data_IF_801367899833
#
_entry.id   IF_801367899833
#
_cell.length_a   1.000
_cell.length_b   1.000
_cell.length_c   1.000
_cell.angle_alpha   90.00
_cell.angle_beta   90.00
_cell.angle_gamma   90.00
#
_symmetry.space_group_name_H-M   'P 1'
#
loop_
_entity.id
_entity.type
_entity.pdbx_description
1 polymer ?
#
# COMPACT_ATOMS: atom_id res chain seq x y z
N UNK A 1 -41.33 3.11 -29.34
CA UNK A 1 -40.15 3.00 -28.86
C UNK A 1 -39.98 2.24 -27.29
N UNK A 2 -39.51 1.58 -27.19
CA UNK A 2 -39.28 1.12 -26.02
C UNK A 2 -37.86 1.94 -25.17
N UNK A 3 -37.67 2.57 -24.40
CA UNK A 3 -36.77 2.72 -23.54
C UNK A 3 -36.45 2.11 -22.53
N UNK A 4 -35.56 1.07 -22.69
CA UNK A 4 -34.36 0.46 -21.90
C UNK A 4 -33.72 1.32 -20.44
N UNK A 5 -34.60 1.51 -19.51
CA UNK A 5 -34.16 2.05 -18.64
C UNK A 5 -33.06 1.31 -17.87
N UNK A 6 -31.74 1.65 -17.92
CA UNK A 6 -31.12 0.74 -16.80
C UNK A 6 -31.10 0.96 -15.50
N UNK A 7 -31.25 -0.05 -14.87
CA UNK A 7 -31.91 0.34 -13.07
C UNK A 7 -30.80 0.84 -12.45
N UNK A 8 -31.50 2.19 -11.77
CA UNK A 8 -30.31 2.69 -11.37
C UNK A 8 -29.03 1.91 -10.03
N UNK A 9 -28.13 2.24 -9.84
CA UNK A 9 -26.64 1.72 -9.53
C UNK A 9 -26.11 0.62 -10.30
N UNK A 10 -26.23 0.50 -11.77
CA UNK A 10 -25.61 -0.75 -12.35
C UNK A 10 -24.51 0.39 -13.32
N UNK A 11 -23.63 0.39 -12.99
CA UNK A 11 -22.59 0.86 -13.80
C UNK A 11 -22.01 0.13 -14.90
N UNK A 12 -21.94 0.23 -16.03
CA UNK A 12 -21.91 0.03 -17.56
C UNK A 12 -20.50 -0.01 -17.49
N UNK A 13 -19.22 -0.92 -17.66
CA UNK A 13 -17.75 -0.51 -18.11
C UNK A 13 -17.97 -0.36 -19.33
N UNK A 14 -16.77 1.16 -19.90
CA UNK A 14 -17.13 2.04 -21.26
C UNK A 14 -16.36 0.85 -21.62
N UNK A 15 -16.31 -0.25 -22.37
CA UNK A 15 -15.98 -0.86 -23.42
C UNK A 15 -15.51 0.45 -24.81
N UNK A 16 -14.14 0.37 -24.60
CA UNK A 16 -13.14 1.20 -25.92
C UNK A 16 -13.83 0.65 -26.92
N UNK A 17 -13.67 1.08 -28.70
CA UNK A 17 -13.86 0.40 -29.89
C UNK A 17 -12.99 -0.68 -29.65
N UNK A 18 -13.55 -1.77 -30.34
CA UNK A 18 -13.31 -3.32 -30.28
C UNK A 18 -12.02 -3.57 -31.08
N UNK A 19 -11.71 -2.71 -32.20
CA UNK A 19 -10.95 -2.51 -32.70
C UNK A 19 -9.72 -2.32 -32.54
N UNK A 20 -9.09 -2.21 -31.06
CA UNK A 20 -7.92 -1.33 -30.62
C UNK A 20 -6.83 -2.44 -30.25
N UNK A 21 -5.76 -2.41 -30.44
CA UNK A 21 -4.78 -3.39 -29.81
C UNK A 21 -4.52 -3.74 -28.61
N UNK A 22 -4.43 -4.81 -27.69
CA UNK A 22 -4.47 -5.12 -26.50
C UNK A 22 -3.67 -3.97 -26.25
N UNK A 23 -3.59 -3.36 -24.45
CA UNK A 23 -2.85 -2.35 -24.08
C UNK A 23 -1.52 -3.53 -23.78
N UNK A 24 -0.12 -2.92 -23.80
CA UNK A 24 0.67 -3.89 -22.92
C UNK A 24 -0.11 -3.57 -21.50
N UNK A 25 0.44 -4.01 -20.63
CA UNK A 25 0.20 -4.88 -19.12
C UNK A 25 1.25 -3.84 -18.42
N UNK A 26 0.72 -2.72 -17.70
CA UNK A 26 1.39 -1.68 -16.79
C UNK A 26 2.64 -2.33 -16.23
N UNK A 27 3.79 -1.73 -16.17
CA UNK A 27 5.46 -2.09 -15.29
C UNK A 27 4.52 -2.32 -13.96
N UNK A 28 5.58 -3.80 -13.18
CA UNK A 28 4.96 -4.38 -11.62
C UNK A 28 5.75 -3.31 -11.11
N UNK A 29 4.81 -2.54 -9.60
CA UNK A 29 4.85 -1.77 -8.92
C UNK A 29 5.74 -2.67 -7.64
N UNK A 30 7.08 -2.25 -7.67
CA UNK A 30 7.64 -3.12 -6.58
C UNK A 30 7.46 -2.60 -5.64
N UNK A 31 7.22 -1.44 -4.82
CA UNK A 31 6.34 -1.08 -3.76
C UNK A 31 4.96 -1.90 -3.23
N UNK A 32 4.51 -2.11 -4.23
CA UNK A 32 3.01 -2.72 -3.98
C UNK A 32 3.03 -4.20 -3.70
N UNK A 33 4.11 -4.62 -4.39
CA UNK A 33 3.81 -6.42 -4.58
C UNK A 33 4.93 -6.24 -3.03
N UNK A 34 5.83 -5.73 -2.67
CA UNK A 34 6.45 -5.90 -1.40
C UNK A 34 5.08 -5.93 -0.41
N UNK A 35 4.36 -4.82 -0.34
CA UNK A 35 3.06 -4.59 0.73
C UNK A 35 2.15 -5.78 0.84
N UNK A 36 2.03 -6.13 -0.65
CA UNK A 36 1.07 -7.35 -0.55
C UNK A 36 1.79 -9.08 0.41
N UNK A 37 3.53 -9.19 -0.14
CA UNK A 37 3.62 -9.44 0.71
C UNK A 37 3.80 -9.91 2.16
N UNK A 38 4.16 -8.57 2.60
CA UNK A 38 4.39 -7.95 4.26
C UNK A 38 3.01 -8.04 5.06
N UNK A 39 1.96 -7.53 4.02
CA UNK A 39 0.82 -6.68 5.17
C UNK A 39 -0.11 -7.73 4.54
N UNK A 40 -0.31 -8.18 3.90
CA UNK A 40 -1.73 -8.73 2.97
C UNK A 40 -1.10 -10.36 3.40
N UNK A 41 -0.32 -11.27 3.10
CA UNK A 41 -0.01 -12.07 2.85
C UNK A 41 -0.28 -13.40 4.63
N UNK A 42 0.05 -12.52 5.44
CA UNK A 42 -0.23 -13.17 6.59
C UNK A 42 -1.72 -13.27 6.79
N UNK A 43 -2.90 -12.50 6.21
CA UNK A 43 -4.39 -12.97 5.98
C UNK A 43 -4.99 -13.34 5.65
N UNK A 44 -3.56 -13.97 4.14
CA UNK A 44 -4.20 -14.42 3.27
C UNK A 44 -4.47 -16.17 3.52
N UNK A 45 -5.49 -16.85 3.28
CA UNK A 45 -5.96 -18.00 3.35
C UNK A 45 -4.87 -19.26 2.56
N UNK A 46 -4.17 -20.17 3.73
CA UNK A 46 -3.23 -21.00 2.70
C UNK A 46 -3.53 -21.52 1.32
N UNK A 47 -5.08 -22.18 1.33
CA UNK A 47 -5.35 -21.93 -0.47
C UNK A 47 -4.66 -21.11 -1.46
N UNK A 48 -4.33 -20.05 -1.09
CA UNK A 48 -4.31 -18.85 -1.70
C UNK A 48 -2.95 -18.34 -1.63
N UNK A 49 -2.26 -18.66 -0.55
CA UNK A 49 -0.96 -18.38 -0.31
C UNK A 49 0.18 -18.53 -1.48
N UNK A 50 -0.15 -20.00 -2.44
CA UNK A 50 0.84 -19.76 -3.30
C UNK A 50 0.50 -19.16 -4.31
N UNK A 51 -0.48 -18.26 -4.60
CA UNK A 51 -0.75 -17.42 -5.73
C UNK A 51 0.60 -16.31 -6.01
N UNK A 52 0.55 -16.39 -7.37
CA UNK A 52 1.87 -15.40 -7.56
C UNK A 52 1.73 -13.78 -6.72
N UNK A 53 0.95 -13.85 -6.82
CA UNK A 53 0.48 -11.98 -6.11
C UNK A 53 0.87 -12.05 -4.54
N UNK A 54 1.15 -13.23 -3.88
CA UNK A 54 1.51 -13.53 -2.75
C UNK A 54 2.91 -13.68 -2.58
N UNK A 55 3.81 -14.32 -4.03
CA UNK A 55 5.06 -14.79 -3.66
C UNK A 55 6.05 -13.59 -3.14
N UNK A 56 7.13 -14.65 -2.58
CA UNK A 56 8.12 -14.11 -2.03
C UNK A 56 8.63 -12.73 -3.00
N UNK A 57 8.80 -11.44 -3.07
CA UNK A 57 9.61 -10.82 -3.98
C UNK A 57 10.85 -11.31 -4.44
N UNK A 58 11.32 -10.81 -5.14
CA UNK A 58 13.13 -11.50 -5.73
C UNK A 58 14.02 -10.32 -5.46
N UNK A 59 15.21 -10.97 -5.45
CA UNK A 59 16.01 -10.08 -5.17
C UNK A 59 16.37 -8.87 -5.14
N UNK A 60 16.32 -8.28 -7.03
CA UNK A 60 16.34 -7.26 -7.39
C UNK A 60 15.06 -6.18 -6.95
N UNK A 61 13.81 -6.98 -6.97
CA UNK A 61 12.47 -6.34 -6.68
C UNK A 61 12.40 -5.79 -5.14
N UNK A 62 13.33 -6.14 -4.60
CA UNK A 62 13.53 -5.97 -3.08
C UNK A 62 14.83 -4.89 -3.28
N UNK A 63 15.43 -4.60 -3.77
CA UNK A 63 16.67 -3.28 -3.92
C UNK A 63 15.68 -2.27 -4.68
N UNK A 64 15.15 -2.49 -5.52
CA UNK A 64 14.19 -1.31 -6.30
C UNK A 64 13.29 -0.51 -5.12
N UNK A 65 12.16 -1.34 -4.51
CA UNK A 65 10.97 -1.12 -3.53
C UNK A 65 11.83 -0.77 -2.52
N UNK A 66 12.99 -1.15 -1.66
CA UNK A 66 13.77 -0.38 -0.71
C UNK A 66 14.42 1.38 -0.80
N UNK A 67 14.67 1.13 -2.37
CA UNK A 67 15.03 2.66 -3.00
C UNK A 67 14.28 3.84 -3.57
N UNK A 68 13.10 3.20 -3.41
CA UNK A 68 12.19 3.93 -3.80
C UNK A 68 11.47 4.33 -2.54
N UNK A 69 11.51 3.62 -1.46
CA UNK A 69 10.92 3.78 0.21
C UNK A 69 11.83 4.90 0.74
N UNK A 70 12.90 4.44 0.77
CA UNK A 70 14.07 5.63 0.97
C UNK A 70 14.00 6.65 0.54
N UNK A 71 13.99 6.74 -0.96
CA UNK A 71 14.09 8.43 -1.41
C UNK A 71 12.42 9.31 -0.83
N UNK A 72 11.55 8.47 -0.91
CA UNK A 72 10.08 9.18 0.02
C UNK A 72 10.30 9.13 1.50
N UNK A 73 10.87 8.34 2.48
CA UNK A 73 11.40 8.39 4.04
C UNK A 73 11.86 9.62 3.94
N UNK A 74 13.00 10.08 2.96
CA UNK A 74 13.91 11.08 3.41
C UNK A 74 13.34 12.80 2.54
N UNK A 75 12.15 12.50 1.70
CA UNK A 75 11.24 13.67 1.41
C UNK A 75 10.24 13.84 2.86
N UNK A 76 9.78 12.51 3.32
CA UNK A 76 9.18 13.43 3.90
C UNK A 76 9.63 13.23 5.87
N UNK A 77 10.95 12.89 6.11
CA UNK A 77 12.06 13.53 6.83
C UNK A 77 12.20 14.97 6.71
N UNK A 78 12.48 15.53 5.38
CA UNK A 78 13.19 16.62 5.13
C UNK A 78 11.58 18.02 5.31
N UNK A 79 10.41 17.12 4.71
CA UNK A 79 9.14 18.04 4.98
C UNK A 79 8.61 18.03 6.51
N UNK A 80 9.09 16.80 7.41
CA UNK A 80 9.19 17.13 8.79
C UNK A 80 10.11 18.16 9.40
N UNK A 81 11.17 18.46 8.90
CA UNK A 81 11.76 19.23 9.48
C UNK A 81 11.83 20.81 8.89
N UNK A 82 10.93 21.21 7.45
CA UNK A 82 10.41 22.11 7.54
C UNK A 82 9.40 22.70 8.17
N UNK A 83 8.54 22.06 8.85
CA UNK A 83 7.57 21.78 9.79
C UNK A 83 8.13 22.73 10.71
N UNK A 84 7.75 24.26 11.36
CA UNK A 84 8.16 25.07 13.14
C UNK A 84 7.07 23.93 13.70
N UNK A 85 8.04 24.35 14.82
CA UNK A 85 7.41 23.85 15.84
C UNK A 85 6.45 24.22 17.03
N UNK A 86 5.07 24.51 16.18
CA UNK A 86 3.94 24.94 17.04
C UNK A 86 3.26 23.85 17.80
N UNK A 87 4.21 23.57 19.18
CA UNK A 87 3.46 23.31 20.56
C UNK A 87 2.60 21.75 20.28
N UNK A 88 3.33 20.97 20.49
CA UNK A 88 2.49 19.70 21.24
C UNK A 88 2.81 20.11 23.08
N UNK A 89 2.27 20.39 23.97
CA UNK A 89 2.08 20.32 25.21
C UNK A 89 1.08 19.20 25.31
N UNK A 90 1.51 17.87 25.75
CA UNK A 90 0.68 16.86 26.25
C UNK A 90 1.65 16.36 26.89
N UNK A 91 1.42 15.84 28.11
CA UNK A 91 2.58 15.71 29.26
C UNK A 91 2.21 13.95 29.17
N UNK A 92 2.80 13.28 29.51
CA UNK A 92 3.36 12.09 29.95
C UNK A 92 4.13 11.85 31.12
N UNK A 93 3.14 11.40 32.23
CA UNK A 93 3.96 11.40 33.67
C UNK A 93 4.42 10.22 34.02
N UNK A 94 5.79 10.08 33.99
CA UNK A 94 6.64 9.01 34.44
C UNK A 94 6.30 8.46 35.00
N UNK A 95 5.58 7.12 34.97
CA UNK A 95 5.47 5.66 36.09
C UNK A 95 7.01 5.25 36.40
N UNK A 96 7.51 5.76 37.19
CA UNK A 96 8.75 5.27 37.38
C UNK A 96 8.46 3.28 38.34
N UNK A 97 8.80 2.36 37.98
CA UNK A 97 8.88 1.45 38.31
C UNK A 97 9.34 0.96 39.75
N UNK A 98 8.27 0.74 40.39
CA UNK A 98 8.82 0.71 42.11
C UNK A 98 8.90 -1.07 41.65
N UNK A 99 10.54 -1.53 41.94
CA UNK A 99 10.34 -3.06 42.61
C UNK A 99 10.12 -3.35 43.86
N UNK A 100 9.39 -4.06 43.81
CA UNK A 100 8.98 -4.45 45.31
C UNK A 100 10.00 -5.75 45.16
N UNK A 101 10.93 -6.16 46.01
CA UNK A 101 11.08 -7.45 46.51
C UNK A 101 11.09 -7.98 47.43
N UNK A 102 11.16 -9.20 47.46
CA UNK A 102 10.82 -10.73 48.26
C UNK A 102 10.47 -10.02 49.67
#
# INVERSE_FOLDING_TARGET
>A
MKMFRTPPGVVSCRVGPADLPPLQPPPPNFEKIQQMYNKVRPYVPSEFASDPLYAAPTAEEKRHAKEATQAQENEDRANVSKASPAQSKTGTRSRKRAKKET
#
